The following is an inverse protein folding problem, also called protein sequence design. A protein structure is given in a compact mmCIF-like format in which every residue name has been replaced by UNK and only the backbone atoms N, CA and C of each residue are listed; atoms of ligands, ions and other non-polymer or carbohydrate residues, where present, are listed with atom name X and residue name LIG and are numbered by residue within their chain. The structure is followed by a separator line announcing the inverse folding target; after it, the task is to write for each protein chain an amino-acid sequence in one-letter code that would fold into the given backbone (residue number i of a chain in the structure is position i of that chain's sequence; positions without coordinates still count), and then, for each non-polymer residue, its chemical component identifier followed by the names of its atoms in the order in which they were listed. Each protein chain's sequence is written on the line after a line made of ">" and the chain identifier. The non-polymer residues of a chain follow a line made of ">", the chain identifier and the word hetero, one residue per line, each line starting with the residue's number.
data_IF_265082786373
#
_entry.id   IF_265082786373
#
_cell.length_a   1.000
_cell.length_b   1.000
_cell.length_c   1.000
_cell.angle_alpha   90.00
_cell.angle_beta   90.00
_cell.angle_gamma   90.00
#
_symmetry.space_group_name_H-M   'P 1'
#
loop_
_entity.id
_entity.type
_entity.pdbx_description
1 polymer ?
#
# COMPACT_ATOMS: atom_id res chain seq x y z
N UNK A 1 0.69 -4.68 -23.16
CA UNK A 1 1.09 -4.61 -21.62
C UNK A 1 0.92 -5.49 -20.97
N UNK A 2 1.80 -6.33 -20.62
CA UNK A 2 1.65 -7.43 -19.42
C UNK A 2 1.10 -6.67 -18.02
N UNK A 3 0.05 -6.81 -17.18
CA UNK A 3 -0.92 -6.22 -16.20
C UNK A 3 0.37 -6.50 -15.07
N UNK A 4 0.77 -5.59 -14.44
CA UNK A 4 1.59 -5.92 -13.10
C UNK A 4 0.99 -6.87 -12.59
N UNK A 5 2.26 -7.62 -12.05
CA UNK A 5 1.56 -8.67 -11.24
C UNK A 5 1.02 -8.22 -9.70
N UNK A 6 0.29 -8.75 -9.28
CA UNK A 6 -0.16 -7.87 -7.85
C UNK A 6 1.01 -7.98 -6.51
N UNK A 7 0.93 -7.21 -6.30
CA UNK A 7 2.00 -6.51 -5.02
C UNK A 7 1.34 -7.93 -4.42
N UNK A 8 2.42 -8.07 -3.65
CA UNK A 8 2.73 -9.34 -2.06
C UNK A 8 1.81 -8.16 -1.43
N UNK A 9 1.02 -8.92 0.03
CA UNK A 9 0.51 -8.86 0.81
C UNK A 9 1.38 -7.99 1.54
N UNK A 10 2.37 -8.67 1.67
CA UNK A 10 3.90 -8.57 2.76
C UNK A 10 4.32 -6.98 2.16
N UNK A 11 4.22 -7.20 0.66
CA UNK A 11 5.03 -5.92 0.43
C UNK A 11 3.88 -4.53 0.59
N UNK A 12 2.78 -4.58 0.61
CA UNK A 12 1.95 -3.76 0.58
C UNK A 12 1.91 -3.19 2.17
N UNK A 13 1.65 -4.02 2.85
CA UNK A 13 1.60 -3.91 4.10
C UNK A 13 3.17 -3.24 4.75
N UNK A 14 3.91 -3.46 4.01
CA UNK A 14 5.78 -2.77 4.53
C UNK A 14 5.10 -1.26 3.83
N UNK A 15 4.64 -0.99 3.06
CA UNK A 15 4.73 0.34 2.18
C UNK A 15 3.63 1.19 3.02
N UNK A 16 2.03 0.62 3.52
CA UNK A 16 1.22 1.38 4.20
C UNK A 16 1.96 1.40 5.66
N UNK A 17 2.88 0.56 6.06
CA UNK A 17 3.03 1.04 7.83
C UNK A 17 4.15 2.12 7.66
N UNK A 18 4.69 2.29 6.80
CA UNK A 18 5.74 4.02 6.59
C UNK A 18 4.57 4.63 6.04
N UNK A 19 3.13 5.13 5.60
CA UNK A 19 1.90 5.66 5.90
C UNK A 19 1.39 5.76 7.09
N UNK A 20 2.02 5.11 7.96
CA UNK A 20 1.24 5.10 9.26
C UNK A 20 0.05 4.30 9.75
N UNK A 21 -0.20 2.90 8.86
CA UNK A 21 -0.73 1.88 8.68
C UNK A 21 -0.31 0.97 10.23
N UNK A 22 -0.78 0.47 10.68
CA UNK A 22 -0.31 -0.70 11.68
C UNK A 22 -1.99 -1.66 11.82
N UNK A 23 -1.74 -2.65 12.06
CA UNK A 23 -2.64 -3.84 12.44
C UNK A 23 -3.56 -3.75 13.44
N UNK A 24 -3.46 -2.51 14.56
CA UNK A 24 -3.83 -1.99 16.05
C UNK A 24 -4.71 -0.95 15.60
N UNK A 25 -4.11 -0.71 14.38
CA UNK A 25 -5.23 0.74 14.26
C UNK A 25 -6.95 0.07 14.01
N UNK A 26 -8.18 1.65 14.16
CA UNK A 26 -9.12 0.76 13.94
C UNK A 26 -9.06 0.33 12.48
N UNK A 27 -10.13 -0.53 12.57
CA UNK A 27 -10.55 -0.63 11.48
C UNK A 27 -10.67 -0.22 9.92
N UNK A 28 -11.55 1.05 10.09
CA UNK A 28 -12.10 2.43 9.47
C UNK A 28 -10.61 3.03 8.97
N UNK A 29 -9.36 3.20 9.70
CA UNK A 29 -8.05 4.09 9.62
C UNK A 29 -7.26 2.93 8.87
N UNK A 30 -7.22 1.76 9.17
CA UNK A 30 -6.86 0.69 7.70
C UNK A 30 -7.22 0.60 6.42
N UNK A 31 -8.60 0.40 6.62
CA UNK A 31 -9.56 0.65 5.27
C UNK A 31 -8.85 1.79 4.48
N UNK A 32 -8.74 2.88 5.29
CA UNK A 32 -8.45 3.97 4.64
C UNK A 32 -7.20 3.79 3.83
N UNK A 33 -5.99 3.67 4.62
CA UNK A 33 -4.85 3.57 3.96
C UNK A 33 -4.87 2.70 3.06
N UNK A 34 -5.26 1.46 3.06
CA UNK A 34 -5.54 0.32 2.23
C UNK A 34 -5.97 0.92 0.80
N UNK A 35 -7.16 1.68 0.84
CA UNK A 35 -7.61 2.62 -0.40
C UNK A 35 -6.87 3.02 -0.99
N UNK A 36 -6.26 4.49 -0.25
CA UNK A 36 -5.58 5.46 -0.56
C UNK A 36 -3.82 4.74 -1.61
N UNK A 37 -3.69 3.73 -1.01
CA UNK A 37 -2.45 3.10 -1.66
C UNK A 37 -2.73 2.02 -2.22
N UNK A 38 -3.52 1.57 -3.37
CA UNK A 38 -3.55 0.26 -3.95
C UNK A 38 -2.46 -0.21 -4.63
N UNK A 39 -2.29 -0.81 -5.87
CA UNK A 39 -0.74 -1.81 -5.93
C UNK A 39 -0.55 -0.96 -7.10
N UNK A 40 -1.17 -0.13 -7.82
CA UNK A 40 -0.73 1.02 -8.46
C UNK A 40 0.00 1.98 -7.96
N UNK A 41 -0.87 2.57 -7.35
CA UNK A 41 -0.45 3.83 -6.57
C UNK A 41 0.79 3.67 -5.85
N UNK A 42 1.46 2.31 -4.79
CA UNK A 42 2.20 1.95 -4.49
C UNK A 42 3.64 1.90 -5.45
N UNK A 43 3.39 1.00 -6.66
CA UNK A 43 4.45 1.21 -7.54
C UNK A 43 4.53 2.63 -8.12
N UNK A 44 4.10 3.48 -8.24
CA UNK A 44 3.88 4.81 -8.49
C UNK A 44 5.06 5.60 -7.84
N UNK A 45 4.45 5.53 -6.16
CA UNK A 45 5.00 6.20 -5.37
C UNK A 45 6.75 5.58 -5.64
N UNK A 46 6.96 4.13 -5.60
CA UNK A 46 7.95 3.66 -5.13
C UNK A 46 8.99 3.99 -6.37
N UNK A 47 8.40 4.67 -8.02
CA UNK A 47 8.92 5.15 -8.92
C UNK A 47 9.72 6.20 -8.83
N UNK A 48 8.88 7.57 -7.72
CA UNK A 48 9.49 8.20 -7.59
C UNK A 48 10.31 8.57 -6.60
N UNK A 49 10.22 7.08 -5.65
CA UNK A 49 11.66 7.12 -4.54
C UNK A 49 10.69 8.04 -3.36
N UNK A 50 9.64 7.68 -3.48
CA UNK A 50 8.91 7.98 -2.02
C UNK A 50 9.31 7.10 -0.80
#
# INVERSE_FOLDING_TARGET
>A
MEKPRPLSQEHREDFWRRCGWAPELPEGERVAIERAWDDESIEMAELFGW
#
